data_IF_099061362695
#
_entry.id   IF_099061362695
#
_cell.length_a   1.000
_cell.length_b   1.000
_cell.length_c   1.000
_cell.angle_alpha   90.00
_cell.angle_beta   90.00
_cell.angle_gamma   90.00
#
_symmetry.space_group_name_H-M   'P 1'
#
loop_
_entity.id
_entity.type
_entity.pdbx_description
1 polymer ?
#
# COMPACT_ATOMS: atom_id res chain seq x y z
N UNK A 1 -22.14 9.71 -14.36
CA UNK A 1 -20.78 10.90 -13.74
C UNK A 1 -20.50 11.84 -15.14
N UNK A 2 -20.73 12.73 -15.32
CA UNK A 2 -20.42 13.85 -16.24
C UNK A 2 -19.06 14.37 -16.50
N UNK A 3 -18.33 14.16 -17.42
CA UNK A 3 -16.70 15.04 -17.16
C UNK A 3 -16.87 15.81 -18.39
N UNK A 4 -16.20 16.87 -18.72
CA UNK A 4 -16.38 17.44 -19.78
C UNK A 4 -15.07 18.56 -19.80
N UNK A 5 -14.33 18.80 -20.64
CA UNK A 5 -13.23 19.91 -21.41
C UNK A 5 -13.20 20.36 -22.69
N UNK A 6 -13.18 21.47 -22.33
CA UNK A 6 -13.34 22.84 -23.24
C UNK A 6 -11.91 22.31 -24.63
N UNK A 7 -10.76 22.20 -23.38
CA UNK A 7 -9.38 22.54 -24.70
C UNK A 7 -8.47 20.93 -24.00
N UNK A 8 -9.08 19.69 -23.73
CA UNK A 8 -8.45 18.20 -23.72
C UNK A 8 -8.27 17.93 -21.78
N UNK A 9 -8.00 16.83 -21.67
CA UNK A 9 -7.99 16.63 -20.40
C UNK A 9 -6.95 15.18 -20.00
N UNK A 10 -6.41 15.41 -19.31
CA UNK A 10 -6.06 13.62 -19.20
C UNK A 10 -6.36 13.33 -17.54
N UNK A 11 -7.40 12.36 -17.47
CA UNK A 11 -7.75 12.15 -16.44
C UNK A 11 -8.14 10.66 -16.23
N UNK A 12 -8.06 10.51 -15.09
CA UNK A 12 -8.43 8.98 -14.37
C UNK A 12 -10.15 9.10 -13.79
N UNK A 13 -11.06 8.14 -14.19
CA UNK A 13 -11.86 7.81 -13.12
C UNK A 13 -12.45 6.47 -12.96
N UNK A 14 -11.98 6.43 -11.42
CA UNK A 14 -12.00 4.57 -10.64
C UNK A 14 -13.31 4.71 -9.70
N UNK A 15 -13.66 4.01 -9.76
CA UNK A 15 -15.03 3.36 -8.55
C UNK A 15 -15.19 2.12 -8.38
N UNK A 16 -15.85 1.98 -7.66
CA UNK A 16 -16.36 0.55 -7.09
C UNK A 16 -17.45 0.28 -5.99
N UNK A 17 -17.66 -0.99 -5.99
CA UNK A 17 -18.29 -0.84 -4.58
C UNK A 17 -17.81 -0.58 -3.06
N UNK A 18 -18.13 -0.12 -1.94
CA UNK A 18 -16.84 -0.08 -0.55
C UNK A 18 -17.05 -0.98 -0.64
N UNK A 19 -15.90 -1.39 0.16
CA UNK A 19 -15.08 -2.74 0.73
C UNK A 19 -16.15 -2.63 1.99
N UNK A 20 -16.40 -4.52 2.20
CA UNK A 20 -17.68 -4.60 3.31
C UNK A 20 -16.75 -4.85 4.57
N UNK A 21 -15.27 -4.20 4.62
CA UNK A 21 -14.98 -4.04 6.19
C UNK A 21 -13.69 -3.20 6.20
N UNK A 22 -13.51 -2.85 7.50
CA UNK A 22 -12.32 -1.32 7.31
C UNK A 22 -11.20 -2.02 6.84
N UNK A 23 -10.25 -1.62 6.32
CA UNK A 23 -8.72 -1.28 6.26
C UNK A 23 -8.25 -0.64 6.85
N UNK A 24 -7.17 -1.03 7.42
CA UNK A 24 -6.42 -0.33 8.42
C UNK A 24 -4.92 -0.27 7.33
N UNK A 25 -4.49 0.81 7.17
CA UNK A 25 -3.21 1.41 6.19
C UNK A 25 -2.05 1.86 6.70
N UNK A 26 -1.28 1.22 6.57
CA UNK A 26 0.07 1.52 7.42
C UNK A 26 1.31 1.28 6.81
N UNK A 27 2.08 2.65 6.58
CA UNK A 27 3.41 2.37 5.37
C UNK A 27 2.74 1.49 4.02
N UNK A 28 3.69 0.60 4.05
CA UNK A 28 3.39 0.14 2.32
C UNK A 28 2.52 -1.41 2.44
N UNK A 29 1.85 -1.40 4.12
CA UNK A 29 1.10 -2.41 4.39
C UNK A 29 -0.09 -2.37 4.37
N UNK A 30 -0.95 -3.79 3.75
CA UNK A 30 -2.90 -3.27 4.01
C UNK A 30 -3.49 -4.05 4.46
N UNK A 31 -4.58 -4.34 5.54
CA UNK A 31 -4.79 -5.26 6.02
C UNK A 31 -6.04 -5.09 6.98
N UNK A 32 -7.00 -6.13 6.91
CA UNK A 32 -8.03 -5.85 7.58
C UNK A 32 -7.97 -6.35 9.14
N UNK A 33 -6.75 -6.17 9.90
CA UNK A 33 -6.70 -6.76 10.93
C UNK A 33 -5.31 -5.99 11.17
N UNK A 34 -5.08 -5.23 13.06
CA UNK A 34 -4.15 -4.38 13.12
C UNK A 34 -2.76 -5.53 13.43
N UNK A 35 -3.46 -6.55 14.65
CA UNK A 35 -2.27 -7.33 14.38
C UNK A 35 -1.30 -7.75 13.19
N UNK A 36 -2.17 -7.97 12.16
CA UNK A 36 -1.66 -8.43 10.88
C UNK A 36 -0.53 -7.42 10.84
N UNK A 37 -0.50 -6.22 10.16
CA UNK A 37 -0.22 -5.28 10.46
C UNK A 37 1.03 -5.23 11.33
N UNK A 38 1.41 -5.31 12.34
CA UNK A 38 2.13 -5.21 13.29
C UNK A 38 3.45 -6.78 12.71
N UNK A 39 2.66 -7.58 12.67
CA UNK A 39 3.57 -9.15 12.68
C UNK A 39 4.19 -8.64 10.99
N UNK A 40 3.66 -8.09 10.22
CA UNK A 40 4.15 -7.66 8.95
C UNK A 40 5.63 -6.43 9.25
N UNK A 41 5.63 -5.59 10.30
CA UNK A 41 6.41 -4.53 10.33
C UNK A 41 7.44 -5.54 11.51
N UNK A 42 7.44 -6.70 12.02
CA UNK A 42 8.16 -7.15 12.59
C UNK A 42 8.96 -7.94 11.16
N UNK A 43 8.43 -8.81 10.14
CA UNK A 43 8.50 -9.31 9.44
C UNK A 43 9.12 -9.01 8.48
N UNK A 44 9.16 -7.63 8.34
CA UNK A 44 9.95 -6.23 7.23
C UNK A 44 11.28 -5.93 7.86
N UNK A 45 11.30 -5.55 9.76
CA UNK A 45 12.44 -5.37 10.15
C UNK A 45 13.75 -6.65 10.42
N UNK A 46 13.16 -7.91 10.41
CA UNK A 46 13.69 -9.05 10.72
C UNK A 46 14.30 -9.58 9.13
N UNK A 47 13.84 -9.05 8.25
CA UNK A 47 14.38 -9.18 6.65
C UNK A 47 13.43 -10.91 6.25
N UNK A 48 12.32 -11.11 6.96
CA UNK A 48 11.37 -12.26 6.52
C UNK A 48 10.41 -11.97 5.20
N UNK A 49 10.56 -11.20 4.49
CA UNK A 49 10.16 -11.28 3.71
C UNK A 49 10.79 -11.48 2.12
N UNK A 50 10.76 -12.01 1.06
CA UNK A 50 11.66 -12.80 0.27
C UNK A 50 12.29 -11.46 -0.69
N UNK A 51 13.59 -11.89 -0.64
CA UNK A 51 14.00 -10.52 -1.75
C UNK A 51 14.06 -10.40 -3.11
N UNK A 52 13.92 -9.66 -3.60
CA UNK A 52 13.26 -9.61 -4.93
C UNK A 52 15.26 -9.80 -5.70
N UNK A 53 14.94 -10.49 -6.47
CA UNK A 53 16.20 -10.78 -7.39
C UNK A 53 16.51 -9.87 -7.93
N UNK A 54 17.86 -9.35 -7.81
CA UNK A 54 18.72 -8.31 -8.13
C UNK A 54 18.82 -7.04 -7.33
N UNK A 55 17.97 -6.65 -6.24
CA UNK A 55 17.37 -5.96 -5.20
C UNK A 55 18.22 -6.39 -3.33
N UNK A 56 19.39 -7.25 -3.74
CA UNK A 56 19.76 -7.47 -2.18
C UNK A 56 20.61 -6.56 -1.58
N UNK A 57 20.96 -5.31 -2.08
CA UNK A 57 21.69 -4.38 -1.70
C UNK A 57 20.89 -2.97 -1.11
N UNK A 58 19.67 -3.11 -1.63
CA UNK A 58 18.97 -1.53 -0.87
C UNK A 58 17.79 -2.25 0.01
N UNK A 59 17.63 -1.43 1.16
CA UNK A 59 16.61 -2.09 2.43
C UNK A 59 16.33 -0.61 3.10
N UNK A 60 15.21 -0.04 2.45
CA UNK A 60 14.11 1.21 3.07
C UNK A 60 13.52 0.40 4.39
N UNK A 61 14.23 1.09 5.57
CA UNK A 61 13.79 0.50 6.85
C UNK A 61 12.41 1.51 7.22
N UNK A 62 11.65 1.21 8.24
CA UNK A 62 10.22 1.27 8.61
C UNK A 62 10.53 2.64 9.35
N UNK A 63 9.52 3.58 9.13
CA UNK A 63 9.65 5.46 9.60
C UNK A 63 9.49 5.05 11.01
N UNK A 64 10.39 5.53 12.13
CA UNK A 64 10.32 6.14 13.37
C UNK A 64 8.84 6.68 13.94
N UNK A 65 8.03 5.92 14.28
CA UNK A 65 6.85 6.73 14.30
C UNK A 65 5.92 5.39 15.57
#
# INVERSE_FOLDING_TARGET
>A
IVVSSERGAHFMLFGGASLGSKRYIWWNFVSSSKERIEQAKEEWKTGRFDIVPGDEEEFIPLPEG
#
